data_IF_992339177822
#
_entry.id   IF_992339177822
#
_cell.length_a   1.000
_cell.length_b   1.000
_cell.length_c   1.000
_cell.angle_alpha   90.00
_cell.angle_beta   90.00
_cell.angle_gamma   90.00
#
_symmetry.space_group_name_H-M   'P 1'
#
loop_
_entity.id
_entity.type
_entity.pdbx_description
1 polymer ?
#
# COMPACT_ATOMS: atom_id res chain seq x y z
N UNK A 1 52.72 50.84 -37.45
CA UNK A 1 52.15 51.70 -37.70
C UNK A 1 50.99 51.19 -38.72
N UNK A 2 49.85 51.42 -38.30
CA UNK A 2 48.40 51.49 -39.57
C UNK A 2 48.49 50.32 -40.41
N UNK A 3 47.15 50.12 -40.25
CA UNK A 3 46.33 49.83 -41.13
C UNK A 3 45.15 48.62 -40.90
N UNK A 4 43.65 49.10 -41.19
CA UNK A 4 42.51 49.34 -41.73
C UNK A 4 42.51 48.18 -42.98
N UNK A 5 41.32 47.60 -43.24
CA UNK A 5 39.57 47.69 -43.08
C UNK A 5 38.73 46.57 -43.12
N UNK A 6 37.83 46.27 -42.15
CA UNK A 6 36.68 46.22 -42.47
C UNK A 6 35.81 45.74 -43.77
N UNK A 7 34.88 45.10 -43.38
CA UNK A 7 33.76 44.55 -44.08
C UNK A 7 33.21 43.17 -43.78
N UNK A 8 32.09 43.04 -42.69
CA UNK A 8 30.79 43.29 -42.92
C UNK A 8 30.38 41.60 -43.40
N UNK A 9 29.70 40.78 -42.63
CA UNK A 9 28.72 40.23 -42.88
C UNK A 9 27.68 40.00 -41.70
N UNK A 10 26.49 40.33 -42.30
CA UNK A 10 24.85 40.20 -41.84
C UNK A 10 24.33 38.82 -40.83
N UNK A 11 23.63 38.53 -39.85
CA UNK A 11 22.76 37.98 -39.85
C UNK A 11 21.98 37.76 -38.30
N UNK A 12 21.09 38.92 -37.80
CA UNK A 12 19.69 38.12 -37.42
C UNK A 12 19.68 37.69 -35.99
N UNK A 13 18.98 39.03 -35.41
CA UNK A 13 19.05 38.25 -33.74
C UNK A 13 17.53 37.27 -34.04
N UNK A 14 18.19 36.59 -32.26
CA UNK A 14 17.49 35.14 -32.27
C UNK A 14 17.41 35.89 -30.40
N UNK A 15 16.14 36.61 -30.27
CA UNK A 15 15.63 36.61 -29.42
C UNK A 15 15.29 35.65 -28.60
N UNK A 16 16.43 35.24 -27.49
CA UNK A 16 15.70 33.33 -26.63
C UNK A 16 14.80 33.67 -26.12
N UNK A 17 13.41 33.25 -27.02
CA UNK A 17 12.15 33.25 -25.96
C UNK A 17 12.08 31.96 -25.43
N UNK A 18 12.70 32.15 -23.97
CA UNK A 18 12.44 31.29 -23.07
C UNK A 18 10.45 30.75 -23.00
N UNK A 19 10.32 30.12 -23.53
CA UNK A 19 8.94 29.46 -23.59
C UNK A 19 8.58 29.07 -22.55
N UNK A 20 7.94 29.41 -21.39
CA UNK A 20 7.71 29.07 -20.00
C UNK A 20 6.56 27.85 -20.74
N UNK A 21 6.84 26.69 -21.18
CA UNK A 21 6.11 25.70 -20.89
C UNK A 21 5.30 26.03 -19.70
N UNK A 22 4.06 26.28 -19.78
CA UNK A 22 2.95 26.55 -19.03
C UNK A 22 3.04 25.67 -17.80
N UNK A 23 3.54 25.38 -16.75
CA UNK A 23 2.77 25.15 -15.93
C UNK A 23 1.28 25.12 -15.47
N UNK A 24 0.49 23.89 -15.46
CA UNK A 24 -0.97 24.05 -15.50
C UNK A 24 -1.07 24.34 -13.82
N UNK A 25 -1.32 25.75 -13.57
CA UNK A 25 -1.38 26.72 -12.84
C UNK A 25 -2.91 26.17 -12.20
N UNK A 26 -3.57 26.12 -11.29
CA UNK A 26 -4.81 25.76 -10.28
C UNK A 26 -5.13 24.63 -11.59
N UNK A 27 -6.22 23.73 -10.67
CA UNK A 27 -7.36 23.06 -11.09
C UNK A 27 -8.22 22.29 -12.36
N UNK A 28 -7.74 23.70 -13.23
CA UNK A 28 -8.11 23.82 -14.72
C UNK A 28 -7.58 24.56 -15.29
N UNK A 29 -7.53 24.12 -17.07
CA UNK A 29 -7.14 24.85 -18.07
C UNK A 29 -6.96 26.48 -17.79
N UNK A 30 -6.04 27.30 -17.30
CA UNK A 30 -5.95 28.70 -17.75
C UNK A 30 -6.40 29.44 -18.95
N UNK A 31 -6.22 28.90 -19.53
CA UNK A 31 -6.54 29.77 -21.22
C UNK A 31 -7.73 29.26 -21.16
N UNK A 32 -8.74 28.54 -20.52
CA UNK A 32 -10.23 28.58 -20.32
C UNK A 32 -10.37 29.63 -19.03
N UNK A 33 -10.28 30.04 -18.49
CA UNK A 33 -10.26 31.10 -17.35
C UNK A 33 -11.19 32.13 -17.47
N UNK A 34 -12.23 32.13 -17.49
CA UNK A 34 -13.07 33.22 -17.60
C UNK A 34 -13.15 34.33 -16.20
N UNK A 35 -13.61 33.81 -14.96
CA UNK A 35 -13.50 35.01 -14.43
C UNK A 35 -12.53 35.49 -13.30
N UNK A 36 -12.18 36.95 -12.94
CA UNK A 36 -11.22 37.70 -12.11
C UNK A 36 -10.26 36.61 -11.09
N UNK A 37 -11.02 35.87 -10.24
CA UNK A 37 -10.82 34.52 -9.42
C UNK A 37 -9.39 34.00 -10.46
N UNK A 38 -10.25 33.45 -11.30
CA UNK A 38 -9.62 31.97 -12.13
C UNK A 38 -8.71 32.55 -12.60
N UNK A 39 -8.63 33.96 -13.61
CA UNK A 39 -7.28 34.82 -13.73
C UNK A 39 -6.58 35.09 -12.53
N UNK A 40 -6.58 35.20 -11.60
CA UNK A 40 -5.96 35.07 -10.70
C UNK A 40 -5.11 34.36 -10.29
N UNK A 41 -5.39 33.06 -9.82
CA UNK A 41 -5.61 31.72 -9.84
C UNK A 41 -4.54 30.77 -10.54
N UNK A 42 -4.58 31.30 -11.96
CA UNK A 42 -3.99 31.14 -12.96
C UNK A 42 -2.38 31.85 -12.89
N UNK A 43 -2.41 33.07 -12.46
CA UNK A 43 -1.42 34.22 -12.50
C UNK A 43 -0.51 34.45 -11.48
N UNK A 44 -0.81 33.69 -9.68
CA UNK A 44 -0.29 33.66 -8.64
C UNK A 44 -0.49 32.34 -8.02
N UNK A 45 1.27 31.71 -8.61
CA UNK A 45 1.57 30.25 -8.15
C UNK A 45 0.98 29.51 -7.15
N UNK A 46 1.89 30.28 -5.82
CA UNK A 46 0.99 30.23 -4.64
C UNK A 46 -0.55 29.73 -4.68
N UNK A 47 -1.75 30.69 -5.54
CA UNK A 47 -2.82 30.23 -4.97
C UNK A 47 -3.07 29.13 -6.08
N UNK A 48 -2.51 28.92 -7.30
CA UNK A 48 -2.69 28.08 -8.29
C UNK A 48 -2.51 26.42 -7.22
N UNK A 49 -1.41 26.20 -6.67
CA UNK A 49 -1.05 25.34 -5.92
C UNK A 49 -2.20 24.71 -4.89
N UNK A 50 -2.69 25.69 -3.96
CA UNK A 50 -3.22 25.81 -3.21
C UNK A 50 -4.71 25.42 -4.05
N UNK A 51 -5.24 25.64 -5.13
CA UNK A 51 -6.56 25.70 -5.60
C UNK A 51 -6.73 23.88 -6.30
N UNK A 52 -4.93 23.78 -6.90
CA UNK A 52 -4.99 21.92 -7.24
C UNK A 52 -5.02 21.27 -5.82
N UNK A 53 -4.65 21.39 -4.97
CA UNK A 53 -4.48 20.59 -3.68
C UNK A 53 -6.00 20.47 -3.26
N UNK A 54 -6.76 21.64 -3.20
CA UNK A 54 -8.72 21.70 -2.68
C UNK A 54 -9.63 20.95 -3.74
N UNK A 55 -8.84 20.99 -4.92
CA UNK A 55 -9.43 19.54 -6.47
C UNK A 55 -9.42 18.70 -5.85
N UNK A 56 -8.13 17.98 -6.11
CA UNK A 56 -7.62 16.95 -5.45
C UNK A 56 -8.56 16.30 -4.22
N UNK A 57 -8.88 17.13 -2.90
CA UNK A 57 -9.32 16.31 -2.07
C UNK A 57 -10.46 16.39 -2.43
N UNK A 58 -11.20 17.25 -2.92
CA UNK A 58 -12.56 17.37 -3.41
C UNK A 58 -13.14 15.96 -4.72
N UNK A 59 -12.65 15.91 -4.99
CA UNK A 59 -12.41 14.59 -6.26
C UNK A 59 -12.29 13.31 -5.16
N UNK A 60 -11.28 13.04 -4.60
CA UNK A 60 -11.85 12.27 -3.18
C UNK A 60 -12.46 11.84 -2.90
N UNK A 61 -13.14 13.32 -2.10
CA UNK A 61 -14.30 13.28 -1.13
C UNK A 61 -15.26 12.70 -1.98
N UNK A 62 -15.60 13.31 -3.30
CA UNK A 62 -16.97 12.88 -3.99
C UNK A 62 -16.57 11.02 -4.67
N UNK A 63 -15.64 10.64 -5.11
CA UNK A 63 -15.14 8.93 -4.79
C UNK A 63 -15.45 8.36 -3.84
N UNK A 64 -15.07 9.18 -2.73
CA UNK A 64 -15.45 7.81 -1.36
C UNK A 64 -16.76 8.23 -0.76
N UNK A 65 -17.30 9.05 -0.64
CA UNK A 65 -18.73 9.73 -0.14
C UNK A 65 -19.72 8.27 -0.47
N UNK A 66 -20.60 7.81 0.94
CA UNK A 66 -21.79 6.92 -0.60
C UNK A 66 -22.44 7.75 -1.04
N UNK A 67 -23.17 7.04 -1.81
CA UNK A 67 -23.96 7.98 -3.14
C UNK A 67 -24.89 9.02 -2.71
N UNK A 68 -25.51 8.95 -1.76
CA UNK A 68 -26.42 9.72 -0.95
C UNK A 68 -26.07 11.01 -0.54
N UNK A 69 -24.64 11.13 -0.20
CA UNK A 69 -23.92 12.38 0.26
C UNK A 69 -23.63 12.71 -0.49
N UNK A 70 -23.06 12.38 -2.24
CA UNK A 70 -21.96 13.11 -3.12
C UNK A 70 -23.15 14.29 -3.85
N UNK A 71 -24.81 14.47 -3.71
CA UNK A 71 -25.44 15.31 -4.20
C UNK A 71 -25.19 16.67 -3.31
N UNK A 72 -25.09 16.63 -1.94
CA UNK A 72 -24.52 17.44 -0.97
C UNK A 72 -23.40 18.25 -1.04
N UNK A 73 -22.33 17.54 -1.24
CA UNK A 73 -20.28 17.66 -1.53
C UNK A 73 -20.93 18.46 -2.48
N UNK A 74 -20.97 18.04 -3.76
CA UNK A 74 -21.37 19.00 -4.50
C UNK A 74 -21.83 20.35 -4.99
N UNK A 75 -23.00 20.33 -4.35
CA UNK A 75 -23.82 21.68 -3.76
C UNK A 75 -22.87 22.27 -3.09
N UNK A 76 -22.12 22.36 -1.77
CA UNK A 76 -21.71 22.82 -0.82
C UNK A 76 -20.39 23.25 -1.90
N UNK A 77 -19.61 22.46 -2.21
CA UNK A 77 -18.31 22.88 -3.47
C UNK A 77 -18.85 24.38 -4.23
N UNK A 78 -20.17 24.30 -4.68
CA UNK A 78 -20.73 25.22 -5.99
C UNK A 78 -21.04 26.11 -5.46
N UNK A 79 -21.35 26.40 -3.81
CA UNK A 79 -21.61 27.22 -2.75
C UNK A 79 -20.53 28.11 -2.61
N UNK A 80 -19.63 27.21 -2.27
CA UNK A 80 -18.47 28.04 -1.78
C UNK A 80 -17.64 28.63 -2.76
N UNK A 81 -18.08 28.15 -4.21
CA UNK A 81 -17.49 28.64 -5.84
C UNK A 81 -17.74 29.73 -6.10
N UNK A 82 -18.98 30.34 -5.73
CA UNK A 82 -19.49 31.53 -5.03
C UNK A 82 -19.09 32.58 -4.98
N UNK A 83 -19.24 32.09 -3.45
CA UNK A 83 -18.43 33.14 -2.06
C UNK A 83 -17.13 33.33 -2.20
N UNK A 84 -15.79 32.11 -2.99
CA UNK A 84 -15.00 32.67 -3.47
C UNK A 84 -14.81 33.51 -4.45
N UNK A 85 -15.66 33.68 -5.02
CA UNK A 85 -15.60 34.53 -6.17
C UNK A 85 -15.92 35.96 -6.06
N UNK A 86 -16.07 36.18 -4.63
CA UNK A 86 -16.14 37.59 -4.11
C UNK A 86 -15.09 38.16 -3.73
N UNK A 87 -14.04 37.07 -3.60
CA UNK A 87 -12.52 37.72 -3.73
C UNK A 87 -12.50 39.12 -4.46
N UNK A 88 -12.54 38.87 -5.78
CA UNK A 88 -12.63 39.94 -7.02
C UNK A 88 -12.84 41.55 -6.52
N UNK A 89 -13.51 41.34 -5.49
CA UNK A 89 -13.71 42.60 -5.10
C UNK A 89 -13.21 43.30 -3.70
N UNK A 90 -12.34 42.10 -3.13
CA UNK A 90 -11.70 42.61 -1.79
C UNK A 90 -10.76 43.43 -2.18
N UNK A 91 -9.92 45.07 -1.33
CA UNK A 91 -9.24 45.57 -1.96
C UNK A 91 -7.81 44.84 -1.63
N UNK A 92 -7.68 43.20 -0.95
CA UNK A 92 -6.64 42.59 -1.19
C UNK A 92 -6.66 41.37 -1.69
N UNK A 93 -7.56 41.37 -2.88
CA UNK A 93 -7.87 39.89 -3.66
C UNK A 93 -7.11 38.30 -3.28
N UNK A 94 -5.85 38.52 -3.53
CA UNK A 94 -4.78 37.44 -2.94
C UNK A 94 -4.74 36.35 -1.29
N UNK A 95 -4.90 37.59 -0.89
CA UNK A 95 -5.09 37.75 0.70
C UNK A 95 -6.57 37.02 1.22
N UNK A 96 -7.97 37.46 0.12
CA UNK A 96 -9.02 37.08 0.63
C UNK A 96 -8.78 35.36 -0.44
N UNK A 97 -8.35 35.45 -1.30
CA UNK A 97 -8.48 33.81 -1.87
C UNK A 97 -7.51 32.75 -1.06
N UNK A 98 -6.40 33.04 -0.79
CA UNK A 98 -5.36 32.15 0.19
C UNK A 98 -6.02 31.57 1.41
N UNK A 99 -6.88 32.48 2.19
CA UNK A 99 -7.86 32.59 3.30
C UNK A 99 -8.89 31.58 3.07
N UNK A 100 -9.70 31.63 1.40
CA UNK A 100 -10.67 30.95 1.66
C UNK A 100 -10.62 29.53 0.96
N UNK A 101 -9.23 29.45 0.18
CA UNK A 101 -8.68 28.16 -0.42
C UNK A 101 -8.39 27.52 0.75
N UNK A 102 -7.44 27.85 1.56
CA UNK A 102 -6.99 26.83 2.70
C UNK A 102 -8.07 26.82 4.02
N UNK A 103 -9.20 27.83 4.19
CA UNK A 103 -10.11 27.04 4.87
C UNK A 103 -10.84 26.45 4.09
N UNK A 104 -11.30 26.15 3.02
CA UNK A 104 -12.06 24.99 2.67
C UNK A 104 -11.03 23.84 2.21
N UNK A 105 -9.66 23.82 2.15
CA UNK A 105 -9.70 22.73 1.73
C UNK A 105 -9.25 21.87 3.07
N UNK A 106 -8.80 22.64 4.94
CA UNK A 106 -9.45 22.10 5.98
C UNK A 106 -11.03 21.24 5.86
N UNK A 107 -11.74 22.33 5.54
CA UNK A 107 -13.30 21.89 5.35
C UNK A 107 -12.95 20.11 4.50
N UNK A 108 -12.78 20.35 3.50
CA UNK A 108 -12.40 19.23 2.69
C UNK A 108 -11.50 17.54 3.48
N UNK A 109 -10.51 18.17 3.50
CA UNK A 109 -9.75 16.86 4.51
C UNK A 109 -10.52 16.69 5.33
N UNK A 110 -11.29 17.08 6.07
CA UNK A 110 -11.92 16.94 7.33
C UNK A 110 -13.05 16.18 7.02
N UNK A 111 -14.07 16.32 5.87
CA UNK A 111 -15.08 15.26 5.42
C UNK A 111 -14.35 14.16 4.93
N UNK A 112 -12.96 14.08 4.16
CA UNK A 112 -13.28 13.45 3.61
C UNK A 112 -11.89 12.42 4.65
N UNK A 113 -11.58 12.17 5.54
CA UNK A 113 -11.23 11.78 6.93
C UNK A 113 -12.30 10.83 7.65
N UNK A 114 -13.27 11.50 7.84
CA UNK A 114 -14.59 11.04 8.29
C UNK A 114 -15.27 10.16 7.51
N UNK A 115 -15.26 10.60 5.80
CA UNK A 115 -15.93 8.97 4.89
C UNK A 115 -15.02 8.11 5.28
N UNK A 116 -13.26 8.25 5.00
CA UNK A 116 -12.81 7.19 4.92
C UNK A 116 -12.81 6.55 6.67
N UNK A 117 -12.88 6.77 7.77
CA UNK A 117 -13.26 6.58 9.14
C UNK A 117 -14.80 5.73 8.97
N UNK A 118 -16.04 6.20 7.81
CA UNK A 118 -16.83 5.59 7.99
C UNK A 118 -16.76 4.48 7.33
N UNK A 119 -16.06 4.10 6.17
CA UNK A 119 -15.82 2.81 5.36
C UNK A 119 -14.70 2.14 6.22
N UNK A 120 -14.14 2.21 6.62
CA UNK A 120 -13.26 1.72 7.94
C UNK A 120 -14.44 0.66 8.95
N UNK A 121 -15.19 1.38 9.17
CA UNK A 121 -15.91 1.13 10.47
C UNK A 121 -16.57 -0.10 9.77
N UNK A 122 -17.17 0.30 8.50
CA UNK A 122 -17.74 -1.08 7.71
C UNK A 122 -16.93 -2.03 7.42
N UNK A 123 -16.00 -2.01 6.92
CA UNK A 123 -14.96 -2.85 6.70
C UNK A 123 -15.01 -4.34 8.43
N UNK A 124 -14.24 -2.77 9.54
CA UNK A 124 -14.19 -3.86 10.52
C UNK A 124 -15.37 -4.07 10.94
N UNK A 125 -16.38 -4.24 10.64
CA UNK A 125 -17.60 -5.16 11.27
C UNK A 125 -17.59 -6.07 9.81
N UNK A 126 -17.33 -6.49 9.13
CA UNK A 126 -17.56 -7.91 8.10
C UNK A 126 -17.26 -9.16 9.50
N UNK A 127 -16.00 -9.53 10.61
CA UNK A 127 -16.39 -10.26 10.75
C UNK A 127 -17.74 -10.73 11.64
N UNK A 128 -17.98 -9.50 12.38
CA UNK A 128 -19.23 -9.72 13.30
C UNK A 128 -20.23 -9.48 12.82
N UNK A 129 -20.82 -8.66 11.72
CA UNK A 129 -21.81 -8.52 10.90
C UNK A 129 -21.94 -8.48 9.14
N UNK A 130 -21.21 -9.73 8.53
CA UNK A 130 -21.10 -9.90 7.31
C UNK A 130 -22.11 -8.93 6.61
N UNK A 131 -23.26 -9.19 6.52
CA UNK A 131 -24.45 -9.05 5.81
C UNK A 131 -24.63 -7.42 5.85
N UNK A 132 -24.65 -7.08 6.87
CA UNK A 132 -24.90 -5.56 7.53
C UNK A 132 -23.93 -4.86 7.16
N UNK A 133 -22.79 -5.09 7.27
CA UNK A 133 -21.36 -4.90 6.32
C UNK A 133 -21.64 -4.23 4.40
N UNK A 134 -22.16 -5.59 4.30
CA UNK A 134 -22.27 -5.70 2.69
C UNK A 134 -23.56 -5.01 2.42
N UNK A 135 -24.67 -4.59 3.06
CA UNK A 135 -25.44 -3.68 3.08
C UNK A 135 -25.14 -2.13 2.67
N UNK A 136 -24.21 -2.10 3.29
CA UNK A 136 -23.64 -0.57 3.58
C UNK A 136 -22.62 -0.34 2.72
N UNK A 137 -22.10 -1.48 2.42
CA UNK A 137 -20.81 -1.29 1.23
C UNK A 137 -21.40 -0.96 -0.10
N UNK A 138 -22.77 -1.53 -0.35
CA UNK A 138 -23.43 -1.18 -1.54
C UNK A 138 -23.99 -0.02 -1.67
N UNK A 139 -23.79 1.27 -0.37
CA UNK A 139 -23.98 2.23 -0.74
C UNK A 139 -23.09 3.13 -1.43
N UNK A 140 -21.41 2.56 -1.34
CA UNK A 140 -20.62 3.21 -1.81
C UNK A 140 -20.34 3.17 -3.36
N UNK A 141 -19.75 3.67 -4.12
CA UNK A 141 -18.96 3.63 -5.52
C UNK A 141 -18.06 3.67 -5.57
N UNK A 142 -17.22 3.75 -4.20
CA UNK A 142 -16.27 3.55 -4.44
C UNK A 142 -15.10 2.44 -4.55
N UNK A 143 -14.00 2.56 -6.06
CA UNK A 143 -13.33 1.07 -5.87
C UNK A 143 -13.15 0.07 -4.70
N UNK A 144 -12.70 0.92 -3.71
CA UNK A 144 -12.73 -0.28 -2.44
C UNK A 144 -13.55 -1.14 -1.83
N UNK A 145 -14.64 -0.07 -1.76
CA UNK A 145 -16.11 -0.72 -1.31
C UNK A 145 -16.37 -1.79 -2.47
N UNK A 146 -16.32 -1.65 -4.10
CA UNK A 146 -16.32 -2.69 -4.84
C UNK A 146 -15.21 -3.83 -4.83
N UNK A 147 -14.30 -3.97 -4.62
CA UNK A 147 -13.35 -4.85 -4.49
C UNK A 147 -13.95 -6.01 -2.62
N UNK A 148 -14.26 -5.05 -2.09
CA UNK A 148 -15.18 -5.52 -0.93
C UNK A 148 -15.58 -6.38 -1.03
N UNK A 149 -17.03 -6.14 -1.81
CA UNK A 149 -18.14 -7.03 -2.20
C UNK A 149 -17.60 -8.29 -3.08
N UNK A 150 -16.91 -7.96 -3.85
CA UNK A 150 -16.31 -9.10 -4.59
C UNK A 150 -15.30 -10.21 -3.86
N UNK A 151 -15.05 -9.27 -2.57
CA UNK A 151 -14.42 -10.43 -1.37
C UNK A 151 -15.68 -11.14 -0.97
N UNK A 152 -16.25 -10.66 -0.29
CA UNK A 152 -17.61 -11.00 0.74
C UNK A 152 -18.35 -12.25 -0.12
N UNK A 153 -18.30 -11.93 -1.80
CA UNK A 153 -19.07 -13.01 -2.26
C UNK A 153 -17.98 -13.99 -2.03
N UNK A 154 -16.81 -14.01 -2.89
CA UNK A 154 -16.35 -14.93 -3.07
C UNK A 154 -15.56 -15.96 -1.38
N UNK A 155 -15.34 -15.26 0.01
CA UNK A 155 -14.84 -15.83 0.75
C UNK A 155 -15.62 -15.75 2.07
N UNK A 156 -17.07 -14.99 1.98
CA UNK A 156 -17.82 -14.62 3.17
C UNK A 156 -19.71 -14.89 2.88
N UNK A 157 -19.67 -16.17 2.80
CA UNK A 157 -21.19 -16.85 2.46
C UNK A 157 -22.13 -15.56 2.90
N UNK A 158 -22.24 -15.76 4.10
CA UNK A 158 -22.98 -15.16 5.48
C UNK A 158 -23.25 -13.85 4.68
N UNK A 159 -22.29 -12.96 3.83
CA UNK A 159 -22.57 -11.72 3.68
C UNK A 159 -23.75 -11.17 2.35
N UNK A 160 -23.89 -12.51 2.28
CA UNK A 160 -25.83 -12.19 1.20
C UNK A 160 -25.06 -11.54 -0.18
N UNK A 161 -24.07 -11.56 -0.82
CA UNK A 161 -23.79 -10.76 -1.49
C UNK A 161 -23.79 -11.57 -3.18
N UNK A 162 -24.75 -11.80 -3.72
CA UNK A 162 -25.09 -12.15 -5.08
C UNK A 162 -24.15 -12.50 -6.20
N UNK A 163 -23.65 -13.31 -6.92
CA UNK A 163 -22.77 -13.49 -8.20
C UNK A 163 -22.51 -12.49 -9.05
N UNK A 164 -23.69 -11.83 -9.45
CA UNK A 164 -24.41 -10.94 -10.99
C UNK A 164 -23.20 -9.20 -10.34
N UNK A 165 -23.60 -8.91 -8.56
CA UNK A 165 -23.29 -7.88 -8.06
C UNK A 165 -21.53 -8.12 -8.03
N UNK A 166 -21.00 -8.91 -7.38
CA UNK A 166 -19.91 -9.23 -7.29
C UNK A 166 -19.04 -9.18 -8.84
N UNK A 167 -19.41 -9.79 -9.88
CA UNK A 167 -18.65 -9.70 -11.05
C UNK A 167 -18.63 -8.31 -11.35
N UNK A 168 -19.79 -7.20 -10.94
CA UNK A 168 -20.10 -6.21 -12.06
C UNK A 168 -19.33 -5.48 -10.61
N UNK A 169 -19.35 -5.56 -9.45
CA UNK A 169 -18.32 -4.56 -8.53
C UNK A 169 -16.54 -4.72 -8.89
N UNK A 170 -16.45 -6.62 -9.17
CA UNK A 170 -14.91 -6.56 -9.45
C UNK A 170 -14.67 -5.85 -10.72
N UNK A 171 -15.36 -5.89 -11.65
CA UNK A 171 -15.35 -5.28 -12.94
C UNK A 171 -15.20 -3.65 -12.75
N UNK A 172 -15.84 -3.18 -12.43
CA UNK A 172 -15.70 -1.56 -11.76
C UNK A 172 -14.61 -1.23 -11.28
N UNK A 173 -13.91 -1.78 -10.00
CA UNK A 173 -12.67 -1.90 -9.34
C UNK A 173 -11.47 -1.94 -10.11
N UNK A 174 -11.46 -3.23 -10.86
CA UNK A 174 -10.65 -3.25 -12.00
C UNK A 174 -10.63 -2.26 -13.46
N UNK A 175 -11.64 -1.76 -13.58
CA UNK A 175 -11.40 -0.72 -14.88
C UNK A 175 -11.16 0.60 -13.99
N UNK A 176 -11.64 0.72 -12.83
CA UNK A 176 -11.21 1.63 -12.10
C UNK A 176 -9.48 1.89 -11.75
N UNK A 177 -9.07 0.63 -11.60
CA UNK A 177 -7.48 0.57 -11.38
C UNK A 177 -6.59 0.62 -12.85
N UNK A 178 -7.25 0.36 -13.71
CA UNK A 178 -6.55 0.36 -14.87
C UNK A 178 -6.02 1.60 -15.45
N UNK A 179 -7.65 2.44 -15.41
CA UNK A 179 -7.00 4.02 -15.28
C UNK A 179 -6.29 4.77 -14.20
N UNK A 180 -5.97 4.46 -13.34
CA UNK A 180 -4.78 5.18 -12.35
C UNK A 180 -3.64 4.28 -11.85
N UNK A 181 -3.52 3.15 -12.55
CA UNK A 181 -1.99 2.10 -12.10
C UNK A 181 -2.61 0.87 -13.22
N UNK A 182 -2.25 1.42 -14.61
CA UNK A 182 -1.92 0.25 -15.60
C UNK A 182 -0.79 -1.22 -15.43
N UNK A 183 -0.22 -0.90 -14.68
CA UNK A 183 0.78 -1.76 -14.47
C UNK A 183 0.08 -3.19 -13.48
N UNK A 184 0.06 -2.06 -11.84
CA UNK A 184 -0.85 -3.09 -11.10
C UNK A 184 -2.22 -3.59 -11.96
N UNK A 185 -2.59 -2.99 -12.37
CA UNK A 185 -4.44 -4.11 -13.76
C UNK A 185 -3.61 -5.14 -13.98
N UNK A 186 -2.94 -4.52 -15.06
CA UNK A 186 -2.12 -5.67 -15.77
C UNK A 186 -1.77 -7.06 -15.25
N UNK A 187 -1.25 -7.13 -13.76
CA UNK A 187 -0.98 -8.49 -13.03
C UNK A 187 -2.64 -9.37 -12.51
N UNK A 188 -3.73 -8.24 -12.86
CA UNK A 188 -5.16 -9.24 -12.76
C UNK A 188 -5.15 -9.90 -14.27
N UNK A 189 -4.48 -10.18 -15.29
CA UNK A 189 -4.62 -10.21 -16.65
C UNK A 189 -4.45 -11.58 -16.94
N UNK A 190 -4.56 -12.55 -17.13
CA UNK A 190 -4.20 -14.08 -17.45
C UNK A 190 -2.53 -13.64 -18.25
N UNK A 191 -1.12 -13.74 -18.32
CA UNK A 191 -0.64 -14.20 -18.84
C UNK A 191 -0.45 -14.83 -19.79
N UNK A 192 -0.30 -15.13 -21.10
CA UNK A 192 -0.19 -15.66 -22.26
C UNK A 192 0.57 -16.90 -22.02
N UNK A 193 0.01 -17.95 -22.10
CA UNK A 193 0.64 -19.31 -22.09
C UNK A 193 1.21 -19.94 -20.33
N UNK A 194 0.59 -18.88 -19.44
CA UNK A 194 0.24 -19.65 -18.28
C UNK A 194 -0.94 -20.46 -17.78
N UNK A 195 -1.09 -20.94 -17.14
CA UNK A 195 -2.43 -21.30 -16.02
C UNK A 195 -3.18 -20.61 -15.99
N UNK A 196 -4.71 -19.86 -16.13
CA UNK A 196 -5.50 -18.76 -15.32
C UNK A 196 -5.62 -18.36 -14.11
N UNK A 197 -4.82 -17.33 -13.76
CA UNK A 197 -5.23 -17.43 -12.37
C UNK A 197 -6.78 -17.24 -11.34
N UNK A 198 -6.55 -18.22 -10.27
CA UNK A 198 -7.76 -18.69 -9.66
C UNK A 198 -8.37 -17.50 -9.38
N UNK A 199 -10.14 -17.51 -9.42
CA UNK A 199 -11.03 -16.42 -9.40
C UNK A 199 -10.52 -15.66 -7.90
N UNK A 200 -10.07 -16.72 -7.14
CA UNK A 200 -9.78 -16.51 -5.27
C UNK A 200 -8.55 -15.34 -5.31
N UNK A 201 -7.49 -15.68 -6.63
CA UNK A 201 -6.46 -14.63 -6.03
C UNK A 201 -6.77 -13.88 -6.88
N UNK A 202 -6.95 -13.48 -7.89
CA UNK A 202 -7.74 -12.26 -8.50
C UNK A 202 -8.33 -11.47 -7.64
N UNK A 203 -9.53 -11.83 -6.99
CA UNK A 203 -9.96 -11.16 -5.76
C UNK A 203 -9.36 -10.20 -4.85
N UNK A 204 -8.27 -11.28 -4.12
CA UNK A 204 -7.43 -11.24 -3.26
C UNK A 204 -6.29 -10.17 -3.58
N UNK A 205 -5.87 -10.11 -5.33
CA UNK A 205 -4.90 -9.13 -5.32
C UNK A 205 -5.62 -7.75 -5.68
N UNK A 206 -6.55 -7.56 -5.99
CA UNK A 206 -7.80 -6.58 -6.65
C UNK A 206 -8.12 -5.62 -5.16
N UNK A 207 -8.30 -6.38 -4.12
CA UNK A 207 -8.58 -5.93 -3.11
C UNK A 207 -7.28 -5.49 -2.51
N UNK A 208 -6.55 -6.24 -2.65
CA UNK A 208 -4.70 -6.14 -2.06
C UNK A 208 -4.45 -4.80 -2.73
N UNK A 209 -4.34 -4.47 -3.96
CA UNK A 209 -4.31 -3.19 -4.57
C UNK A 209 -4.89 -2.24 -4.43
N UNK A 210 -6.24 -2.18 -4.49
CA UNK A 210 -7.07 -0.90 -3.69
C UNK A 210 -6.87 -0.59 -2.30
N UNK A 211 -6.29 -1.85 -1.21
CA UNK A 211 -6.06 -1.02 0.03
C UNK A 211 -4.67 -0.69 0.38
N UNK A 212 -3.83 -0.94 -0.34
CA UNK A 212 -2.76 -0.29 -1.04
C UNK A 212 -2.61 1.40 -1.13
N UNK A 213 -3.39 1.44 -2.00
CA UNK A 213 -4.13 3.19 -2.43
C UNK A 213 -4.54 3.94 -1.50
N UNK A 214 -5.28 3.53 -0.70
CA UNK A 214 -6.29 3.86 0.16
C UNK A 214 -5.05 4.03 1.75
N UNK A 215 -4.54 3.70 1.48
CA UNK A 215 -3.48 3.77 2.80
C UNK A 215 -2.75 5.44 3.18
N UNK A 216 -3.69 6.19 3.60
CA UNK A 216 -3.18 7.34 4.16
C UNK A 216 -2.34 6.91 5.35
N UNK A 217 -1.02 7.79 6.15
CA UNK A 217 -0.09 7.27 6.73
C UNK A 217 -0.86 6.83 8.51
N UNK A 218 -2.27 6.82 8.52
CA UNK A 218 -2.60 6.94 9.74
C UNK A 218 -3.84 5.97 10.11
N UNK A 219 -4.34 5.31 8.44
CA UNK A 219 -5.76 4.10 8.60
C UNK A 219 -5.10 3.00 9.20
N UNK A 220 -6.04 2.61 10.17
CA UNK A 220 -5.95 1.50 11.02
C UNK A 220 -6.10 0.29 10.29
N UNK A 221 -5.09 -0.69 10.24
CA UNK A 221 -5.62 -1.80 9.19
C UNK A 221 -6.17 -2.98 9.46
N UNK A 222 -7.77 -2.58 9.20
CA UNK A 222 -9.35 -2.80 8.90
C UNK A 222 -9.38 -4.35 8.54
N UNK A 223 -8.45 -4.79 7.58
CA UNK A 223 -8.22 -5.56 6.56
C UNK A 223 -8.04 -6.74 7.36
N UNK A 224 -7.21 -7.06 8.55
CA UNK A 224 -6.25 -8.03 9.38
C UNK A 224 -6.83 -9.56 9.49
N UNK A 225 -8.43 -8.98 9.25
CA UNK A 225 -9.10 -10.10 9.80
C UNK A 225 -9.06 -11.09 8.84
N UNK A 226 -8.27 -11.03 7.62
CA UNK A 226 -8.74 -11.93 6.13
C UNK A 226 -7.46 -12.51 6.45
N UNK A 227 -6.31 -12.61 7.15
CA UNK A 227 -5.47 -13.35 7.16
C UNK A 227 -5.87 -14.28 7.89
N UNK A 228 -6.22 -14.58 9.08
CA UNK A 228 -7.02 -15.42 9.65
C UNK A 228 -8.42 -16.34 9.36
N UNK A 229 -8.71 -15.55 8.67
CA UNK A 229 -10.00 -16.11 7.07
C UNK A 229 -9.78 -17.01 6.29
N UNK A 230 -8.74 -15.89 5.34
CA UNK A 230 -8.83 -17.18 4.54
C UNK A 230 -7.49 -18.12 4.46
N UNK A 231 -6.21 -17.60 5.09
CA UNK A 231 -5.15 -18.28 5.10
C UNK A 231 -4.18 -18.45 4.01
N UNK A 232 -3.56 -19.19 3.45
CA UNK A 232 -2.33 -19.14 2.73
C UNK A 232 -2.85 -18.31 1.15
N UNK A 233 -4.05 -18.27 0.37
CA UNK A 233 -4.56 -17.32 -0.44
C UNK A 233 -4.19 -15.68 -0.18
N UNK A 234 -4.26 -15.51 1.15
CA UNK A 234 -4.68 -13.77 1.57
C UNK A 234 -3.30 -13.69 1.72
N UNK A 235 -1.59 -14.69 2.36
CA UNK A 235 -0.64 -14.64 2.47
C UNK A 235 -0.13 -14.59 1.18
N UNK A 236 -0.31 -15.06 0.34
CA UNK A 236 0.33 -14.56 -1.11
C UNK A 236 -0.35 -13.08 -1.22
N UNK A 237 -1.21 -13.65 -1.72
CA UNK A 237 -1.78 -12.17 -2.65
C UNK A 237 -1.44 -11.03 -1.88
N UNK A 238 -1.06 -10.78 -0.34
CA UNK A 238 -0.93 -9.35 0.29
C UNK A 238 1.01 -9.09 0.34
N UNK A 239 1.22 -10.72 0.02
CA UNK A 239 3.06 -10.79 -0.44
C UNK A 239 3.52 -9.78 -1.05
N UNK A 240 4.80 -10.08 -1.02
CA UNK A 240 5.58 -9.82 -2.50
C UNK A 240 4.72 -10.13 -3.91
N UNK A 241 4.41 -8.85 -4.48
CA UNK A 241 3.67 -8.87 -5.51
C UNK A 241 4.35 -8.16 -6.84
N UNK A 242 5.35 -7.31 -6.72
CA UNK A 242 5.47 -6.01 -7.81
C UNK A 242 7.43 -6.33 -8.20
N UNK A 243 8.12 -6.94 -7.54
CA UNK A 243 9.10 -7.55 -7.43
C UNK A 243 10.04 -5.37 -7.39
N UNK A 244 9.82 -4.85 -6.30
CA UNK A 244 9.85 -3.28 -6.76
C UNK A 244 9.65 -2.72 -5.41
N UNK A 245 10.10 -1.24 -5.09
CA UNK A 245 10.21 -0.71 -3.94
C UNK A 245 8.33 -0.56 -3.55
N UNK A 246 7.69 -1.10 -4.68
CA UNK A 246 6.63 -0.78 -4.42
C UNK A 246 5.77 -1.90 -3.42
N UNK A 247 6.57 -2.99 -3.10
CA UNK A 247 6.62 -4.38 -2.45
C UNK A 247 6.81 -3.61 -0.90
N UNK A 248 7.79 -2.52 -0.48
CA UNK A 248 7.75 -1.91 0.43
C UNK A 248 6.27 -1.66 1.05
N UNK A 249 5.66 -0.79 0.43
CA UNK A 249 4.02 -0.31 1.05
C UNK A 249 3.32 -1.62 0.68
N UNK A 250 3.49 -2.89 1.02
CA UNK A 250 2.28 -3.70 1.01
C UNK A 250 2.00 -3.90 2.37
N UNK A 251 0.46 -3.72 2.26
CA UNK A 251 -0.48 -3.66 3.28
C UNK A 251 -0.18 -4.84 4.16
N UNK A 252 1.03 -5.29 5.04
CA UNK A 252 1.02 -6.55 5.32
C UNK A 252 0.91 -5.90 7.06
N UNK A 253 -0.59 -6.44 7.42
CA UNK A 253 -0.29 -6.55 9.05
C UNK A 253 0.47 -6.56 9.76
N UNK A 254 0.51 -5.77 10.99
CA UNK A 254 1.45 -6.12 12.18
C UNK A 254 1.47 -7.57 12.83
N UNK A 255 2.64 -8.04 12.73
CA UNK A 255 2.36 -9.44 13.67
C UNK A 255 2.04 -9.27 14.88
N UNK A 256 0.15 -10.43 15.68
CA UNK A 256 0.00 -9.73 16.49
C UNK A 256 0.64 -10.90 17.68
N UNK A 257 0.16 -10.59 19.14
CA UNK A 257 1.05 -11.18 20.29
C UNK A 257 2.08 -11.36 20.50
N UNK A 258 2.93 -10.19 20.09
CA UNK A 258 4.58 -9.91 20.47
C UNK A 258 5.41 -11.07 20.28
N UNK A 259 5.66 -12.00 19.42
CA UNK A 259 6.32 -13.25 19.15
C UNK A 259 7.55 -12.87 18.98
N UNK A 260 7.95 -11.73 17.91
CA UNK A 260 8.90 -11.33 17.52
C UNK A 260 9.47 -10.30 18.41
N UNK A 261 9.01 -10.01 19.64
CA UNK A 261 9.38 -8.88 20.87
C UNK A 261 10.37 -9.52 21.59
N UNK A 262 10.17 -11.27 21.84
CA UNK A 262 10.65 -12.12 22.73
C UNK A 262 12.42 -11.65 22.63
N UNK A 263 13.03 -11.78 23.89
CA UNK A 263 14.52 -11.70 23.62
C UNK A 263 15.54 -12.42 22.46
N UNK A 264 15.10 -13.55 22.78
CA UNK A 264 15.38 -14.48 21.63
C UNK A 264 15.57 -14.26 20.19
N UNK A 265 14.25 -13.78 20.07
CA UNK A 265 13.96 -13.75 18.45
C UNK A 265 14.65 -11.94 17.87
N UNK A 266 14.85 -11.51 19.04
CA UNK A 266 15.80 -9.93 19.07
C UNK A 266 17.03 -10.42 18.94
N UNK A 267 17.51 -11.38 19.84
CA UNK A 267 18.95 -11.59 19.44
C UNK A 267 19.09 -12.36 18.34
N UNK A 268 18.32 -13.13 17.74
CA UNK A 268 18.24 -13.54 16.50
C UNK A 268 18.52 -12.83 15.69
N UNK A 269 17.35 -11.98 15.36
CA UNK A 269 17.45 -10.87 14.29
C UNK A 269 18.73 -10.05 14.39
N UNK A 270 19.66 -9.93 15.51
CA UNK A 270 20.38 -8.57 15.86
C UNK A 270 21.80 -9.87 14.71
N UNK A 271 21.71 -11.27 15.02
CA UNK A 271 22.46 -12.09 15.01
C UNK A 271 22.58 -11.98 12.62
N UNK A 272 21.67 -11.64 11.97
CA UNK A 272 21.61 -11.96 10.68
C UNK A 272 21.79 -10.04 10.21
N UNK A 273 21.72 -8.98 11.32
CA UNK A 273 21.84 -7.96 10.57
C UNK A 273 23.46 -7.69 10.00
N UNK A 274 24.44 -7.83 9.95
CA UNK A 274 25.23 -7.14 8.66
C UNK A 274 24.88 -8.26 7.90
N UNK A 275 24.97 -9.33 7.98
CA UNK A 275 24.89 -10.06 6.58
C UNK A 275 23.63 -9.27 5.54
N UNK A 276 22.65 -8.93 6.04
CA UNK A 276 21.40 -8.29 5.97
C UNK A 276 21.70 -6.97 4.96
N UNK A 277 22.40 -5.96 5.59
CA UNK A 277 23.26 -5.18 5.59
C UNK A 277 23.80 -4.93 4.11
N UNK A 278 24.98 -5.96 4.02
CA UNK A 278 25.75 -6.42 3.45
C UNK A 278 24.82 -6.85 1.70
N UNK A 279 24.23 -7.30 1.86
CA UNK A 279 24.11 -7.99 0.74
C UNK A 279 22.48 -6.78 0.21
N UNK A 280 22.14 -5.78 0.77
CA UNK A 280 21.19 -4.54 0.95
C UNK A 280 21.66 -3.93 -0.22
N UNK A 281 23.40 -3.67 0.03
CA UNK A 281 23.40 -2.91 -0.99
C UNK A 281 23.63 -2.89 -2.70
N UNK A 282 23.49 -3.90 -2.60
CA UNK A 282 23.70 -4.38 -4.38
C UNK A 282 21.83 -5.06 -4.79
N UNK A 283 21.41 -5.46 -3.64
CA UNK A 283 19.90 -6.19 -4.07
C UNK A 283 19.03 -4.97 -4.80
N UNK A 284 19.84 -3.70 -4.72
CA UNK A 284 18.60 -2.58 -5.63
C UNK A 284 17.33 -2.55 -5.15
N UNK A 285 16.12 -2.38 -5.91
CA UNK A 285 14.99 -2.43 -5.53
C UNK A 285 13.98 -3.45 -5.17
N UNK A 286 14.63 -4.75 -5.78
CA UNK A 286 13.83 -6.00 -5.78
C UNK A 286 13.69 -6.13 -3.81
N UNK A 287 15.28 -6.34 -3.23
CA UNK A 287 15.37 -6.03 -1.64
C UNK A 287 13.56 -6.30 -0.95
N UNK A 288 12.92 -5.55 -1.53
CA UNK A 288 11.45 -4.88 -0.88
C UNK A 288 10.42 -6.02 -1.30
N UNK A 289 10.74 -6.87 -2.41
CA UNK A 289 9.88 -8.15 -2.40
C UNK A 289 10.67 -8.75 -1.30
N UNK A 290 11.84 -9.21 -1.06
CA UNK A 290 12.08 -10.15 0.32
C UNK A 290 11.86 -9.79 1.72
N UNK A 291 11.36 -7.79 1.92
CA UNK A 291 11.00 -7.65 2.99
C UNK A 291 9.55 -7.63 3.32
N UNK A 292 9.06 -7.69 2.09
CA UNK A 292 7.59 -8.06 2.66
C UNK A 292 7.31 -9.53 2.71
N UNK A 293 7.89 -10.46 2.34
CA UNK A 293 8.52 -12.10 2.31
C UNK A 293 8.28 -12.31 3.76
N UNK A 294 9.49 -11.53 4.26
CA UNK A 294 9.27 -11.59 6.17
C UNK A 294 8.44 -11.02 6.68
N UNK A 295 7.60 -9.72 6.29
CA UNK A 295 6.58 -9.51 6.75
C UNK A 295 5.66 -9.97 7.21
N UNK A 296 5.54 -10.94 5.64
CA UNK A 296 4.46 -12.47 5.81
C UNK A 296 4.46 -13.23 6.39
N UNK A 297 5.80 -13.89 6.64
CA UNK A 297 5.91 -14.94 7.32
C UNK A 297 5.96 -14.57 8.92
N UNK A 298 6.33 -13.69 9.59
CA UNK A 298 6.12 -13.01 10.90
C UNK A 298 4.18 -13.17 10.90
N UNK A 299 4.06 -11.87 10.19
CA UNK A 299 2.35 -12.50 10.71
C UNK A 299 1.77 -13.84 10.36
N UNK A 300 1.51 -14.09 9.32
CA UNK A 300 1.95 -16.13 9.54
C UNK A 300 2.04 -16.91 10.64
N UNK A 301 3.12 -16.59 11.34
CA UNK A 301 3.48 -16.85 12.30
C UNK A 301 2.73 -16.57 13.82
N UNK A 302 2.23 -15.18 13.59
CA UNK A 302 2.03 -14.80 14.45
C UNK A 302 0.15 -14.68 14.44
N UNK A 303 -0.28 -15.31 13.44
CA UNK A 303 -1.62 -15.26 12.82
C UNK A 303 -2.19 -17.17 12.31
N UNK A 304 -1.78 -17.44 11.74
CA UNK A 304 -2.21 -19.09 11.45
C UNK A 304 -0.61 -20.16 11.75
N UNK A 305 0.18 -20.46 12.98
CA UNK A 305 0.93 -20.84 12.78
C UNK A 305 0.95 -22.49 12.23
N UNK A 306 0.06 -22.89 12.41
CA UNK A 306 -0.25 -24.31 11.50
C UNK A 306 -0.05 -24.21 10.33
N UNK A 307 -0.14 -23.54 9.78
CA UNK A 307 -0.01 -23.43 8.05
C UNK A 307 1.53 -23.62 7.92
N UNK A 308 2.43 -23.52 8.91
CA UNK A 308 3.94 -23.83 8.35
C UNK A 308 4.03 -25.37 8.57
N UNK A 309 3.53 -26.15 8.72
CA UNK A 309 3.46 -27.83 9.33
C UNK A 309 2.37 -28.12 7.40
N UNK A 310 1.72 -27.58 6.84
CA UNK A 310 1.67 -28.05 5.50
C UNK A 310 2.98 -28.00 4.59
N UNK A 311 2.88 -29.24 3.55
CA UNK A 311 3.67 -29.73 2.50
C UNK A 311 3.99 -28.23 1.82
N UNK A 312 3.36 -27.60 1.06
CA UNK A 312 3.77 -26.40 0.70
C UNK A 312 4.56 -25.80 1.23
N UNK A 313 4.33 -25.12 2.29
CA UNK A 313 5.15 -24.45 3.47
C UNK A 313 6.29 -24.95 3.80
N UNK A 314 6.59 -26.12 4.22
CA UNK A 314 7.69 -26.92 4.64
C UNK A 314 8.30 -26.98 3.68
N UNK A 315 8.03 -27.05 2.10
CA UNK A 315 8.64 -27.05 0.61
C UNK A 315 9.44 -25.70 0.39
N UNK A 316 8.16 -24.68 0.42
CA UNK A 316 8.77 -23.40 0.00
C UNK A 316 10.34 -22.93 0.85
N UNK A 317 10.04 -23.08 2.47
CA UNK A 317 10.96 -22.56 3.25
C UNK A 317 11.78 -23.69 4.13
N UNK A 318 11.90 -24.60 3.85
CA UNK A 318 12.70 -25.60 3.84
C UNK A 318 12.83 -26.36 4.92
N UNK A 319 13.77 -27.32 5.33
CA UNK A 319 13.99 -27.41 6.88
C UNK A 319 14.79 -26.65 7.86
N UNK A 320 15.28 -27.50 9.05
CA UNK A 320 16.60 -27.03 9.62
C UNK A 320 17.31 -26.02 8.86
N UNK A 321 17.57 -25.13 9.40
CA UNK A 321 18.60 -24.00 9.14
C UNK A 321 19.93 -24.10 9.39
N UNK A 322 19.90 -25.33 10.50
CA UNK A 322 21.88 -25.37 11.24
C UNK A 322 22.64 -25.57 9.90
N UNK A 323 22.53 -26.57 9.44
CA UNK A 323 23.14 -26.58 8.11
C UNK A 323 23.50 -25.54 7.36
N UNK A 324 22.51 -24.87 6.58
CA UNK A 324 22.48 -23.89 5.91
C UNK A 324 23.82 -23.01 5.97
N UNK A 325 23.33 -22.45 7.45
CA UNK A 325 24.13 -21.60 8.15
C UNK A 325 26.00 -21.81 8.11
N UNK A 326 26.02 -22.87 8.83
CA UNK A 326 27.00 -23.88 9.23
C UNK A 326 27.57 -24.18 7.63
N UNK A 327 27.02 -24.08 6.34
CA UNK A 327 27.79 -24.41 4.99
C UNK A 327 27.83 -22.92 4.23
N UNK A 328 27.42 -22.19 4.49
CA UNK A 328 27.00 -20.38 4.49
C UNK A 328 28.41 -20.25 3.64
N UNK A 329 28.48 -19.78 2.35
CA UNK A 329 29.77 -19.56 1.38
C UNK A 329 29.42 -18.44 1.29
N UNK A 330 29.71 -16.96 1.58
CA UNK A 330 29.64 -15.67 1.58
C UNK A 330 30.50 -15.47 1.52
N UNK A 331 31.65 -14.15 1.50
CA UNK A 331 32.22 -13.58 2.09
C UNK A 331 32.23 -13.17 3.91
N UNK A 332 33.24 -14.04 4.42
CA UNK A 332 33.19 -14.07 5.86
C UNK A 332 33.68 -12.64 6.62
N UNK A 333 33.56 -11.60 5.77
CA UNK A 333 33.29 -10.19 6.22
C UNK A 333 32.25 -9.63 6.01
N UNK A 334 31.00 -10.05 5.64
CA UNK A 334 29.81 -9.89 5.43
C UNK A 334 29.02 -10.79 6.48
N UNK A 335 29.00 -11.83 6.94
CA UNK A 335 28.72 -12.55 7.45
C UNK A 335 29.93 -13.54 8.49
N UNK A 336 30.05 -12.84 9.44
CA UNK A 336 31.49 -13.73 10.35
C UNK A 336 31.20 -15.11 11.05
N UNK A 337 32.56 -15.85 10.53
CA UNK A 337 31.74 -17.53 11.45
C UNK A 337 31.18 -17.06 12.98
N UNK A 338 32.33 -16.23 13.53
CA UNK A 338 31.89 -16.18 15.08
C UNK A 338 30.26 -15.74 15.43
N UNK A 339 29.48 -14.82 14.40
CA UNK A 339 28.35 -14.65 14.64
C UNK A 339 27.56 -15.46 13.76
N UNK A 340 27.46 -16.42 12.91
CA UNK A 340 27.06 -17.77 12.52
C UNK A 340 27.25 -18.62 13.71
N UNK A 341 28.42 -18.69 14.19
CA UNK A 341 28.24 -19.94 15.27
C UNK A 341 27.44 -19.30 16.70
N UNK A 342 27.38 -18.38 16.75
CA UNK A 342 26.23 -17.58 17.95
C UNK A 342 24.69 -17.60 17.31
N UNK A 343 24.05 -17.63 15.94
CA UNK A 343 23.08 -17.29 15.76
C UNK A 343 22.47 -19.42 16.08
N UNK A 344 23.48 -20.00 15.53
CA UNK A 344 23.56 -21.70 15.70
C UNK A 344 22.62 -22.19 16.66
N UNK A 345 23.96 -21.13 17.98
CA UNK A 345 24.20 -21.85 19.39
C UNK A 345 22.49 -20.94 19.65
N UNK A 346 21.86 -20.25 19.12
CA UNK A 346 20.62 -19.55 19.48
C UNK A 346 19.66 -20.43 19.46
N UNK A 347 19.50 -21.25 18.02
CA UNK A 347 18.09 -21.79 16.97
C UNK A 347 17.41 -22.85 18.58
N UNK A 348 17.86 -22.80 19.22
CA UNK A 348 16.99 -24.69 20.12
C UNK A 348 16.47 -23.57 21.10
N UNK A 349 16.97 -22.57 21.50
CA UNK A 349 16.25 -21.07 22.61
C UNK A 349 15.35 -20.90 21.98
N UNK A 350 15.35 -20.08 20.68
CA UNK A 350 14.34 -19.19 19.88
C UNK A 350 12.86 -20.69 19.91
N UNK A 351 13.18 -21.49 19.02
CA UNK A 351 12.55 -22.80 19.61
C UNK A 351 11.56 -23.09 20.64
N UNK A 352 12.33 -23.08 21.60
CA UNK A 352 11.70 -23.45 22.81
C UNK A 352 10.84 -22.48 23.00
N UNK A 353 11.27 -21.33 22.98
CA UNK A 353 10.44 -19.44 23.57
C UNK A 353 8.88 -19.35 22.89
N UNK A 354 9.60 -19.60 21.36
CA UNK A 354 8.47 -20.09 20.40
C UNK A 354 7.44 -21.08 20.37
N UNK A 355 7.94 -22.37 20.75
CA UNK A 355 6.40 -23.12 21.54
C UNK A 355 6.20 -22.44 22.81
N UNK A 356 6.48 -22.48 23.50
CA UNK A 356 6.10 -21.65 24.58
C UNK A 356 5.09 -20.98 24.81
N UNK A 357 5.47 -19.59 23.73
CA UNK A 357 4.74 -18.68 23.22
C UNK A 357 3.26 -19.67 22.68
N UNK A 358 3.66 -20.14 21.72
CA UNK A 358 2.52 -20.80 20.93
C UNK A 358 1.41 -21.65 21.79
N UNK A 359 1.81 -22.34 22.94
CA UNK A 359 1.30 -22.70 23.82
C UNK A 359 0.32 -21.93 24.90
N UNK A 360 1.15 -20.61 25.06
CA UNK A 360 0.36 -19.30 25.80
C UNK A 360 -0.67 -18.57 25.04
N UNK A 361 -0.32 -18.10 23.99
CA UNK A 361 -1.06 -17.18 23.24
C UNK A 361 -1.98 -17.50 22.15
N UNK A 362 -1.42 -19.32 21.70
CA UNK A 362 -2.66 -19.95 20.97
C UNK A 362 -2.89 -21.29 21.47
N UNK A 363 -3.22 -21.35 22.65
CA UNK A 363 -3.68 -22.64 22.92
C UNK A 363 -3.23 -23.65 22.68
N UNK A 364 -2.00 -24.24 21.54
CA UNK A 364 -1.46 -25.45 21.13
C UNK A 364 -1.56 -26.50 22.31
N UNK A 365 -0.99 -27.53 21.45
CA UNK A 365 -0.73 -29.13 22.28
C UNK A 365 0.31 -28.40 22.12
N UNK A 366 1.76 -29.19 23.34
CA UNK A 366 2.52 -28.78 23.72
C UNK A 366 3.41 -29.38 22.28
N UNK A 367 3.44 -30.78 21.95
CA UNK A 367 3.79 -31.08 20.83
C UNK A 367 3.36 -30.58 19.38
N UNK A 368 2.80 -29.91 19.32
CA UNK A 368 2.40 -29.11 17.86
C UNK A 368 2.53 -28.21 17.98
N UNK A 369 3.19 -27.07 19.30
CA UNK A 369 3.53 -25.72 19.04
C UNK A 369 4.91 -26.21 19.08
N UNK A 370 5.81 -27.25 19.43
CA UNK A 370 7.20 -27.66 19.28
C UNK A 370 7.66 -27.93 17.74
N UNK A 371 6.44 -28.76 16.95
CA UNK A 371 6.22 -28.93 15.30
C UNK A 371 6.80 -27.41 14.95
N UNK A 372 5.35 -26.64 14.68
CA UNK A 372 5.05 -25.06 14.24
C UNK A 372 6.36 -24.28 14.68
N UNK A 373 6.66 -24.08 15.83
CA UNK A 373 8.02 -23.62 16.69
C UNK A 373 9.12 -23.91 15.60
N UNK A 374 9.07 -25.17 15.51
CA UNK A 374 10.81 -25.31 14.18
C UNK A 374 10.46 -24.80 12.72
N UNK A 375 9.48 -24.93 12.51
CA UNK A 375 8.96 -25.02 11.10
C UNK A 375 9.07 -23.19 11.08
N UNK A 376 8.44 -22.35 11.99
CA UNK A 376 8.09 -21.23 11.94
C UNK A 376 9.77 -20.57 11.74
N UNK A 377 10.88 -21.40 12.91
CA UNK A 377 12.11 -20.59 13.28
C UNK A 377 12.85 -20.94 11.21
N UNK A 378 12.40 -22.26 11.17
CA UNK A 378 13.26 -22.52 9.79
C UNK A 378 12.72 -21.69 8.61
N UNK A 379 11.93 -20.99 8.34
CA UNK A 379 11.38 -20.38 7.48
C UNK A 379 11.68 -18.83 7.75
N UNK A 380 11.34 -18.09 9.24
CA UNK A 380 12.38 -16.92 9.42
C UNK A 380 13.55 -16.62 8.82
N UNK A 381 14.71 -17.95 9.01
CA UNK A 381 15.77 -17.82 8.88
C UNK A 381 16.01 -18.11 7.36
N UNK A 382 16.07 -19.31 6.90
CA UNK A 382 15.98 -19.64 5.64
C UNK A 382 15.34 -18.21 4.21
N UNK A 383 14.17 -18.11 4.87
CA UNK A 383 14.19 -16.95 4.24
C UNK A 383 14.97 -15.58 4.28
N UNK A 384 15.97 -15.00 5.01
CA UNK A 384 17.22 -14.60 5.02
C UNK A 384 18.23 -15.12 4.43
N UNK A 385 18.41 -16.13 4.49
CA UNK A 385 19.61 -16.76 3.90
C UNK A 385 19.45 -16.95 2.32
N UNK A 386 18.65 -17.33 2.12
CA UNK A 386 17.96 -17.11 0.44
C UNK A 386 17.80 -15.69 -0.09
N UNK A 387 18.02 -14.40 0.77
CA UNK A 387 18.33 -13.35 0.61
C UNK A 387 19.24 -12.62 0.24
N UNK A 388 20.62 -13.73 0.92
CA UNK A 388 22.19 -13.52 0.80
C UNK A 388 22.75 -14.55 -0.65
N UNK A 389 21.82 -15.23 -1.45
CA UNK A 389 22.01 -15.79 -2.57
C UNK A 389 22.40 -17.84 -2.28
#
# INVERSE_FOLDING_TARGET
MTRRACALRWLLGGALVLGTNGAWAASFDCKQASTLVEKRLCAVPALGLLDEQLDESYQALVQTAPRTAVAGVREQQRGWLRQRNSCAQDAKPDDCLQRSLTARAGVLSKALAAQQQGLDRIIASIPATPADAARQLQGYDAPLASAWLAYLHQFVPAAGVDAALADARFAHARTALRKVDGFAASLLDDVAGAPPSSRQERVLTLLRMWIERDNGDQRPYVHCFIFAAVGEPAYDAFGPLYGSTRDGFAPICAPPGGLFALASWKQLDAGFAGMIEAMSKDAGTIRYASYAEWEVVALRASVSPLLYLQPALRKRYGNDPDKAIAAWSGDDSDWPAADRKAVRALLPKVRADTAAWLVREKQLPAKQAEQAAAAIVAAWVNARLDFAG
#
